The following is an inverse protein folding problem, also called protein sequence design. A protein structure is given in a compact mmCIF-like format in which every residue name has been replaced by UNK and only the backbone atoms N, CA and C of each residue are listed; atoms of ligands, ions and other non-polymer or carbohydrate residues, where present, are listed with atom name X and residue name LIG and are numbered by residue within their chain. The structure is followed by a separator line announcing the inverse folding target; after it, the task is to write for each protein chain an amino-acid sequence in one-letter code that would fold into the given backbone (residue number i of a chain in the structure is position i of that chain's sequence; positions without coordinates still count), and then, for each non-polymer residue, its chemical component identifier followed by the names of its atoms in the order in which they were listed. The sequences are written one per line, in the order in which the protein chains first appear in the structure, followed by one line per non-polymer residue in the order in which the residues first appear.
data_IF_897955210093
#
_entry.id   IF_897955210093
#
_cell.length_a   1.000
_cell.length_b   1.000
_cell.length_c   1.000
_cell.angle_alpha   90.00
_cell.angle_beta   90.00
_cell.angle_gamma   90.00
#
_symmetry.space_group_name_H-M   'P 1'
#
loop_
_entity.id
_entity.type
_entity.pdbx_description
1 polymer ?
#
# COMPACT_ATOMS: atom_id res chain seq x y z
N UNK A 1 33.34 -8.16 47.48
CA UNK A 1 33.63 -7.28 46.18
C UNK A 1 34.04 -8.42 45.25
N UNK A 2 32.65 -8.12 44.90
CA UNK A 2 32.58 -9.35 43.30
C UNK A 2 31.79 -8.55 41.89
N UNK A 3 32.68 -8.72 41.44
CA UNK A 3 32.67 -7.44 40.30
C UNK A 3 31.35 -8.41 39.38
N UNK A 4 30.33 -8.02 39.09
CA UNK A 4 29.64 -8.53 37.73
C UNK A 4 30.01 -8.82 36.92
N UNK A 5 29.82 -9.58 36.04
CA UNK A 5 29.72 -10.29 34.65
C UNK A 5 28.93 -9.12 33.65
N UNK A 6 29.12 -8.36 33.01
CA UNK A 6 28.39 -8.17 31.69
C UNK A 6 28.41 -8.94 30.81
N UNK A 7 27.30 -9.37 30.72
CA UNK A 7 27.38 -10.70 29.84
C UNK A 7 26.86 -9.29 28.04
N UNK A 8 27.62 -9.30 27.57
CA UNK A 8 27.21 -8.90 26.40
C UNK A 8 26.89 -9.69 25.37
N UNK A 9 25.10 -9.56 25.49
CA UNK A 9 24.79 -10.59 24.04
C UNK A 9 25.21 -9.51 22.53
N UNK A 10 25.74 -9.78 22.00
CA UNK A 10 26.00 -9.88 20.77
C UNK A 10 25.08 -10.65 19.69
N UNK A 11 24.19 -9.43 19.15
CA UNK A 11 22.84 -9.80 18.77
C UNK A 11 23.74 -10.68 17.53
N UNK A 12 23.25 -10.97 16.89
CA UNK A 12 23.56 -11.10 15.59
C UNK A 12 23.02 -10.69 14.36
N UNK A 13 23.62 -9.56 13.83
CA UNK A 13 23.21 -8.84 12.71
C UNK A 13 22.51 -9.22 11.71
N UNK A 14 21.45 -9.04 11.67
CA UNK A 14 20.78 -9.58 10.17
C UNK A 14 21.01 -9.67 9.19
N UNK A 15 21.41 -10.35 8.30
CA UNK A 15 21.96 -9.97 7.00
C UNK A 15 20.30 -9.82 5.79
N UNK A 16 20.36 -8.51 5.50
CA UNK A 16 19.18 -7.51 4.40
C UNK A 16 18.61 -8.69 3.15
N UNK A 17 19.97 -8.39 2.39
CA UNK A 17 19.42 -9.38 1.43
C UNK A 17 18.85 -11.14 1.72
N UNK A 18 19.88 -11.36 3.01
CA UNK A 18 19.06 -13.22 3.41
C UNK A 18 17.51 -12.75 3.59
N UNK A 19 17.24 -11.77 4.80
CA UNK A 19 16.07 -11.24 5.08
C UNK A 19 14.70 -11.07 3.87
N UNK A 20 15.22 -10.16 2.70
CA UNK A 20 14.21 -9.71 1.86
C UNK A 20 14.26 -11.05 0.93
N UNK A 21 15.00 -12.44 0.75
CA UNK A 21 14.89 -13.45 -0.27
C UNK A 21 14.07 -14.07 0.80
N UNK A 22 14.26 -14.16 2.12
CA UNK A 22 12.84 -14.82 2.80
C UNK A 22 11.39 -14.49 2.83
N UNK A 23 11.46 -13.35 2.57
CA UNK A 23 10.13 -12.56 2.63
C UNK A 23 9.41 -12.51 0.91
N UNK A 24 10.39 -12.45 0.22
CA UNK A 24 9.69 -12.38 -1.10
C UNK A 24 9.28 -13.16 -2.13
N UNK A 25 8.16 -13.11 -2.62
CA UNK A 25 6.85 -13.86 -3.24
C UNK A 25 5.85 -14.39 -2.46
N UNK A 26 6.24 -14.26 -0.85
CA UNK A 26 4.74 -14.88 0.38
C UNK A 26 3.67 -13.80 -0.01
N UNK A 27 2.73 -14.65 -0.55
CA UNK A 27 1.20 -14.32 -0.64
C UNK A 27 0.64 -14.65 -0.17
N UNK A 28 -0.74 -14.76 -0.33
CA UNK A 28 -2.01 -15.60 0.05
C UNK A 28 -1.97 -16.76 -0.19
N UNK A 29 -1.45 -17.09 -1.40
CA UNK A 29 -1.23 -18.74 -1.39
C UNK A 29 -0.62 -19.77 -1.14
N UNK A 30 0.57 -18.71 -0.63
CA UNK A 30 1.94 -19.60 0.31
C UNK A 30 1.10 -20.41 1.22
N UNK A 31 0.30 -20.08 1.47
CA UNK A 31 -0.24 -20.94 2.86
C UNK A 31 -1.81 -21.37 2.42
N UNK A 32 -1.63 -23.28 2.86
CA UNK A 32 -2.69 -23.82 2.46
C UNK A 32 -3.86 -23.95 3.09
N UNK A 33 -3.64 -23.22 4.48
CA UNK A 33 -5.21 -22.96 5.44
C UNK A 33 -4.73 -21.77 6.17
N UNK A 34 -6.22 -21.24 6.24
CA UNK A 34 -6.23 -20.00 6.57
C UNK A 34 -5.84 -19.55 7.90
N UNK A 35 -5.90 -20.53 8.71
CA UNK A 35 -5.32 -20.33 9.80
C UNK A 35 -3.43 -20.07 9.67
N UNK A 36 -3.27 -20.70 8.82
CA UNK A 36 -1.39 -20.35 8.86
C UNK A 36 -1.13 -19.23 8.43
N UNK A 37 -2.21 -18.68 7.36
CA UNK A 37 -2.15 -17.44 6.74
C UNK A 37 -2.61 -16.19 8.13
N UNK A 38 -3.23 -16.70 8.55
CA UNK A 38 -3.45 -15.13 9.77
C UNK A 38 -2.37 -15.16 10.60
N UNK A 39 -1.70 -16.48 11.15
CA UNK A 39 -0.08 -16.51 11.80
C UNK A 39 0.62 -15.70 11.49
N UNK A 40 0.82 -16.17 10.38
CA UNK A 40 1.58 -15.27 9.69
C UNK A 40 1.70 -14.41 9.45
N UNK A 41 0.22 -13.48 9.19
CA UNK A 41 -0.15 -12.28 8.97
C UNK A 41 0.23 -11.37 10.52
N UNK A 42 -0.16 -11.76 11.32
CA UNK A 42 0.22 -11.11 12.91
C UNK A 42 1.73 -11.48 13.00
N UNK A 43 2.17 -12.25 12.99
CA UNK A 43 3.62 -12.17 12.53
C UNK A 43 4.32 -11.08 12.09
N UNK A 44 3.68 -10.71 10.83
CA UNK A 44 4.51 -9.40 9.97
C UNK A 44 4.07 -8.04 10.53
N UNK A 45 2.91 -8.30 11.04
CA UNK A 45 2.04 -6.92 12.12
C UNK A 45 3.13 -6.70 13.00
N UNK A 46 3.36 -7.52 13.53
CA UNK A 46 4.47 -7.70 15.05
C UNK A 46 5.54 -7.33 14.60
N UNK A 47 6.75 -7.83 13.63
CA UNK A 47 7.58 -7.71 12.98
C UNK A 47 7.99 -6.19 12.56
N UNK A 48 6.67 -5.59 11.93
CA UNK A 48 6.62 -4.14 11.86
C UNK A 48 6.83 -3.10 12.32
N UNK A 49 5.97 -3.64 13.79
CA UNK A 49 6.35 -2.76 14.94
C UNK A 49 7.46 -2.50 15.60
N UNK A 50 8.26 -3.84 15.28
CA UNK A 50 9.94 -4.00 15.93
C UNK A 50 10.51 -3.02 15.18
N UNK A 51 10.52 -2.81 13.99
CA UNK A 51 11.39 -2.43 12.88
C UNK A 51 10.86 -0.74 12.92
N UNK A 52 9.93 -0.47 12.98
CA UNK A 52 9.19 0.83 13.09
C UNK A 52 10.08 2.00 14.54
N UNK A 53 10.46 2.78 13.81
CA UNK A 53 10.87 4.00 15.18
C UNK A 53 9.69 4.57 15.56
N UNK A 54 9.76 4.93 16.89
CA UNK A 54 8.58 6.05 16.92
C UNK A 54 8.13 6.53 16.31
N UNK A 55 8.75 7.89 15.46
CA UNK A 55 8.83 8.47 14.33
C UNK A 55 8.06 8.02 13.01
N UNK A 56 8.60 6.64 12.71
CA UNK A 56 7.30 6.28 12.05
C UNK A 56 6.38 5.42 12.06
N UNK A 57 6.28 5.27 13.41
CA UNK A 57 4.73 5.00 13.65
C UNK A 57 4.05 6.31 14.15
N UNK A 58 4.42 7.15 14.12
CA UNK A 58 3.47 8.47 14.24
C UNK A 58 3.39 9.08 12.77
N UNK A 59 4.58 9.30 11.99
CA UNK A 59 4.03 9.54 10.09
C UNK A 59 2.95 8.37 9.71
N UNK A 60 3.36 7.45 9.75
CA UNK A 60 1.57 6.44 9.74
C UNK A 60 0.51 6.60 10.02
N UNK A 61 0.69 6.79 11.36
CA UNK A 61 -1.31 6.72 11.92
C UNK A 61 -1.48 8.38 11.77
N UNK A 62 -0.51 9.34 11.83
CA UNK A 62 -1.23 10.51 11.60
C UNK A 62 -0.82 11.79 10.29
N UNK A 63 -0.46 10.68 9.38
CA UNK A 63 -0.13 11.11 8.14
C UNK A 63 -0.65 10.56 6.92
N UNK A 64 -0.04 9.50 7.06
CA UNK A 64 -0.11 7.94 6.10
C UNK A 64 -1.67 7.77 5.88
N UNK A 65 -1.94 7.35 7.10
CA UNK A 65 -3.78 6.50 6.94
C UNK A 65 -4.57 7.72 6.89
N UNK A 66 -4.69 8.83 7.46
CA UNK A 66 -5.50 9.81 7.39
C UNK A 66 -5.62 10.17 5.62
N UNK A 67 -3.99 10.70 4.88
CA UNK A 67 -4.24 10.84 3.47
C UNK A 67 -5.06 9.80 2.72
N UNK A 68 -4.70 8.36 2.97
CA UNK A 68 -5.05 7.39 2.41
C UNK A 68 -6.63 7.25 2.53
N UNK A 69 -7.07 7.39 3.97
CA UNK A 69 -8.87 7.76 3.39
C UNK A 69 -8.93 8.87 2.89
N UNK A 70 -8.38 10.34 2.84
CA UNK A 70 -8.69 11.31 1.77
C UNK A 70 -8.29 10.60 0.03
N UNK A 71 -6.78 9.72 -0.24
CA UNK A 71 -7.29 9.62 -1.62
C UNK A 71 -8.12 8.82 -1.48
N UNK A 72 -8.92 7.90 -1.28
CA UNK A 72 -9.60 6.74 -1.55
C UNK A 72 -10.94 7.39 -1.61
N UNK A 73 -11.41 8.38 -0.93
CA UNK A 73 -12.35 9.66 -1.11
C UNK A 73 -12.41 10.01 -2.42
N UNK A 74 -11.26 10.48 -2.59
CA UNK A 74 -11.19 11.50 -4.23
C UNK A 74 -11.45 10.66 -4.97
N UNK A 75 -10.21 9.02 -5.28
CA UNK A 75 -10.47 8.11 -6.83
C UNK A 75 -12.15 7.75 -6.42
N UNK A 76 -12.93 7.46 -5.43
CA UNK A 76 -14.55 7.37 -5.66
C UNK A 76 -15.09 8.03 -6.22
N UNK A 77 -14.99 9.48 -5.65
CA UNK A 77 -15.76 10.41 -6.43
C UNK A 77 -15.25 10.53 -8.18
N UNK A 78 -13.75 10.32 -8.33
CA UNK A 78 -13.45 10.53 -9.98
C UNK A 78 -14.48 8.81 -10.54
N UNK A 79 -14.39 8.08 -9.46
CA UNK A 79 -14.94 6.44 -9.99
C UNK A 79 -13.41 6.45 -10.62
N UNK A 80 -12.82 6.25 -10.74
CA UNK A 80 -11.30 6.12 -11.00
C UNK A 80 -11.17 4.34 -10.87
N UNK A 81 -11.59 3.70 -10.30
CA UNK A 81 -11.22 2.36 -10.22
C UNK A 81 -12.32 1.68 -11.04
N UNK A 82 -13.43 2.14 -10.92
CA UNK A 82 -14.46 1.77 -12.52
C UNK A 82 -14.07 1.85 -12.96
N UNK A 83 -13.64 3.30 -14.03
CA UNK A 83 -13.66 3.29 -15.42
C UNK A 83 -12.16 3.07 -15.73
N UNK A 84 -11.26 2.83 -14.61
CA UNK A 84 -9.70 2.14 -15.07
C UNK A 84 -10.45 0.07 -15.69
N UNK A 85 -11.03 -0.44 -14.55
CA UNK A 85 -11.62 -1.75 -14.84
C UNK A 85 -11.99 -1.84 -16.19
N UNK A 86 -13.43 -0.72 -16.15
CA UNK A 86 -13.67 -0.69 -17.80
C UNK A 86 -13.19 -0.84 -18.88
N UNK A 87 -11.62 -0.14 -18.88
CA UNK A 87 -10.91 0.57 -20.27
C UNK A 87 -10.06 -0.86 -20.05
N UNK A 88 -9.36 -1.00 -19.56
CA UNK A 88 -8.54 -2.49 -19.44
C UNK A 88 -7.91 -2.66 -18.07
N UNK A 89 -8.57 -3.96 -17.82
CA UNK A 89 -8.19 -4.43 -16.26
C UNK A 89 -6.61 -5.29 -16.29
N UNK A 90 -6.03 -5.45 -17.93
CA UNK A 90 -4.57 -6.15 -17.45
C UNK A 90 -3.66 -5.12 -18.10
N UNK A 91 -3.88 -4.36 -18.16
CA UNK A 91 -2.53 -3.16 -19.04
C UNK A 91 -2.01 -2.13 -18.17
N UNK A 92 -1.27 -2.02 -17.93
CA UNK A 92 -0.47 -0.84 -16.70
C UNK A 92 -1.00 0.00 -17.64
N UNK A 93 -1.43 1.44 -16.91
CA UNK A 93 -1.69 2.60 -17.20
C UNK A 93 -0.96 3.73 -16.45
N UNK A 94 -0.52 4.87 -17.69
CA UNK A 94 -0.07 5.85 -16.98
C UNK A 94 -0.61 7.24 -16.18
N UNK A 95 0.02 7.77 -15.26
CA UNK A 95 -1.09 8.90 -14.80
C UNK A 95 -1.65 9.95 -15.61
N UNK A 96 -1.50 10.21 -16.66
CA UNK A 96 -1.77 11.03 -18.10
C UNK A 96 -2.98 10.17 -18.31
N UNK A 97 -3.08 8.81 -18.85
CA UNK A 97 -3.76 7.77 -19.21
C UNK A 97 -5.51 8.05 -18.07
N UNK A 98 -4.86 7.66 -17.05
CA UNK A 98 -5.70 7.80 -15.68
C UNK A 98 -6.50 8.79 -15.32
N UNK A 99 -6.10 9.78 -16.08
CA UNK A 99 -6.12 11.74 -15.57
C UNK A 99 -7.10 11.73 -16.73
N UNK A 100 -6.80 11.46 -18.09
CA UNK A 100 -8.05 11.34 -19.01
C UNK A 100 -8.95 10.47 -19.18
N UNK A 101 -8.93 9.68 -18.35
CA UNK A 101 -9.66 8.56 -18.45
C UNK A 101 -10.91 8.81 -17.17
N UNK A 102 -10.58 9.58 -16.17
CA UNK A 102 -11.47 10.20 -15.39
C UNK A 102 -12.37 11.59 -15.60
N UNK A 103 -11.71 12.10 -16.40
CA UNK A 103 -12.12 13.89 -17.09
C UNK A 103 -11.62 14.44 -16.32
N UNK A 104 -10.66 13.90 -15.66
CA UNK A 104 -9.63 15.39 -15.08
C UNK A 104 -9.35 16.34 -15.78
N UNK A 105 -9.47 17.76 -15.66
CA UNK A 105 -9.73 18.49 -16.74
C UNK A 105 -8.30 19.20 -16.94
N UNK A 106 -7.28 19.23 -17.50
CA UNK A 106 -5.97 19.80 -17.66
C UNK A 106 -5.51 20.87 -17.20
N UNK A 107 -7.12 21.68 -17.63
CA UNK A 107 -7.23 22.93 -17.34
C UNK A 107 -7.65 24.09 -15.68
N UNK A 108 -8.33 23.10 -15.54
CA UNK A 108 -8.81 23.34 -13.67
C UNK A 108 -7.67 22.92 -12.66
N UNK A 109 -6.59 22.32 -12.91
CA UNK A 109 -5.27 22.25 -12.33
C UNK A 109 -4.28 22.55 -13.61
N UNK A 110 -4.17 23.66 -13.82
CA UNK A 110 -2.73 24.17 -14.38
C UNK A 110 -1.74 23.29 -14.74
N UNK A 111 -1.48 22.28 -15.70
CA UNK A 111 -0.63 21.83 -15.86
C UNK A 111 -0.14 20.97 -14.39
N UNK A 112 -1.14 20.19 -13.45
CA UNK A 112 -0.57 19.54 -12.23
C UNK A 112 -0.56 18.83 -11.80
N UNK A 113 0.14 18.69 -11.12
CA UNK A 113 0.30 16.62 -9.79
C UNK A 113 -0.24 15.99 -9.41
N UNK A 114 -1.47 16.24 -9.50
CA UNK A 114 -2.49 16.36 -8.12
C UNK A 114 -2.84 14.65 -8.07
N UNK A 115 -3.38 14.30 -9.20
CA UNK A 115 -3.85 12.61 -9.60
C UNK A 115 -2.24 11.74 -9.31
N UNK A 116 -1.29 12.53 -9.79
CA UNK A 116 -0.21 11.68 -9.57
C UNK A 116 0.29 11.67 -7.97
N UNK A 117 0.05 12.82 -7.36
CA UNK A 117 0.07 12.85 -5.78
C UNK A 117 -0.57 11.41 -5.49
N UNK A 118 -1.82 11.46 -5.43
CA UNK A 118 -3.08 10.58 -5.34
C UNK A 118 -2.39 9.59 -5.61
N UNK A 119 -1.81 8.85 -7.14
CA UNK A 119 -1.62 8.04 -7.61
C UNK A 119 -0.34 7.53 -6.25
N UNK A 120 0.67 7.64 -6.37
CA UNK A 120 2.38 7.84 -5.34
C UNK A 120 1.44 7.52 -4.29
N UNK A 121 0.59 7.95 -3.52
CA UNK A 121 -0.04 7.40 -2.40
C UNK A 121 -0.62 6.40 -1.88
N UNK A 122 -1.22 6.36 -2.95
CA UNK A 122 -2.44 4.81 -3.34
C UNK A 122 -1.07 3.40 -3.51
N UNK A 123 -0.18 3.93 -4.53
CA UNK A 123 1.20 2.82 -4.27
C UNK A 123 2.10 2.86 -3.53
N UNK A 124 2.41 3.84 -2.51
CA UNK A 124 2.84 3.66 -0.90
C UNK A 124 2.50 2.92 -0.08
N UNK A 125 0.75 2.67 -0.23
CA UNK A 125 0.21 2.52 0.93
C UNK A 125 -0.60 0.79 0.59
N UNK A 126 0.19 0.48 -0.78
CA UNK A 126 -0.36 -0.38 -1.29
C UNK A 126 -1.84 -1.24 -2.21
N UNK A 127 -2.11 -0.29 -2.40
CA UNK A 127 -3.43 0.01 -2.79
C UNK A 127 -3.20 -0.19 -4.54
N UNK A 128 -2.37 0.58 -5.10
CA UNK A 128 -2.16 0.13 -6.30
C UNK A 128 -0.55 -0.54 -6.76
N UNK A 129 -0.33 -0.84 -8.04
CA UNK A 129 1.08 -1.14 -7.94
C UNK A 129 1.42 -0.22 -9.26
N UNK A 130 2.69 0.00 -8.62
CA UNK A 130 3.67 0.59 -10.02
C UNK A 130 4.61 -0.22 -10.18
N UNK A 131 4.55 -0.72 -11.47
CA UNK A 131 4.63 -1.86 -12.76
C UNK A 131 6.25 -1.54 -12.94
N UNK A 132 6.05 -0.25 -13.87
CA UNK A 132 7.67 0.77 -13.57
C UNK A 132 6.95 2.41 -13.49
N UNK A 133 8.33 2.78 -13.95
CA UNK A 133 8.45 4.22 -13.48
C UNK A 133 7.15 5.27 -14.25
N UNK A 134 6.02 5.47 -13.52
CA UNK A 134 4.95 6.26 -13.60
C UNK A 134 3.90 5.18 -14.63
N UNK A 135 3.58 3.91 -14.33
CA UNK A 135 2.77 2.99 -14.64
C UNK A 135 1.94 1.73 -13.99
N UNK A 136 0.75 2.35 -13.71
CA UNK A 136 0.06 1.30 -12.44
C UNK A 136 -0.82 0.77 -12.79
N UNK A 137 -1.30 -0.38 -11.75
CA UNK A 137 -2.03 -1.68 -12.15
C UNK A 137 -2.81 -1.47 -10.65
N UNK A 138 -4.34 -1.86 -10.72
CA UNK A 138 -4.88 -2.34 -9.88
C UNK A 138 -4.51 -3.68 -9.17
N UNK A 139 -4.37 -3.42 -7.70
CA UNK A 139 -4.11 -4.83 -7.04
C UNK A 139 -5.33 -6.02 -6.65
N UNK A 140 -5.17 -6.80 -5.87
CA UNK A 140 -6.98 -7.52 -5.41
C UNK A 140 -7.55 -6.54 -4.13
N UNK A 141 -7.05 -5.44 -3.77
CA UNK A 141 -7.04 -4.88 -2.94
C UNK A 141 -8.43 -3.70 -3.84
N UNK A 142 -7.78 -3.09 -4.73
CA UNK A 142 -8.15 -1.96 -5.59
C UNK A 142 -9.50 -2.52 -6.19
N UNK A 143 -9.46 -3.63 -6.78
CA UNK A 143 -10.30 -4.54 -7.19
C UNK A 143 -11.64 -5.15 -6.49
N UNK A 144 -11.29 -4.90 -5.26
CA UNK A 144 -12.45 -5.69 -4.26
C UNK A 144 -13.24 -4.75 -3.86
N UNK A 145 -12.75 -3.10 -4.15
CA UNK A 145 -13.60 -2.05 -3.79
C UNK A 145 -14.54 -1.63 -5.06
N UNK A 146 -14.44 -2.68 -6.09
CA UNK A 146 -15.77 -2.60 -7.30
C UNK A 146 -16.54 -3.27 -6.85
N UNK A 147 -16.44 -3.95 -5.47
CA UNK A 147 -18.16 -4.37 -5.23
C UNK A 147 -18.86 -3.73 -4.20
N UNK A 148 -20.12 -3.94 -4.33
CA UNK A 148 -21.19 -2.82 -4.29
C UNK A 148 -20.59 -2.71 -2.57
N UNK A 149 -21.08 -3.81 -1.53
CA UNK A 149 -21.01 -3.59 -0.38
C UNK A 149 -19.36 -3.29 0.41
N UNK A 150 -18.52 -3.62 -0.17
CA UNK A 150 -16.98 -2.92 -0.08
C UNK A 150 -16.54 -1.81 -0.44
N UNK A 151 -17.03 -1.12 -1.64
CA UNK A 151 -16.51 -0.13 -2.05
C UNK A 151 -17.27 0.76 -0.83
N UNK A 152 -18.65 1.03 -0.58
CA UNK A 152 -19.59 1.52 0.26
C UNK A 152 -18.94 2.13 1.18
N UNK A 153 -18.00 1.06 1.59
CA UNK A 153 -17.34 1.86 3.16
C UNK A 153 -16.22 2.69 3.07
N UNK A 154 -15.97 3.38 1.95
CA UNK A 154 -15.62 4.86 1.61
C UNK A 154 -15.63 5.60 2.13
N UNK A 155 -17.83 5.24 1.97
CA UNK A 155 -18.08 6.31 2.68
C UNK A 155 -18.40 7.14 4.26
N UNK A 156 -17.76 6.39 4.44
CA UNK A 156 -17.65 6.06 6.26
C UNK A 156 -16.04 5.89 6.65
N UNK A 157 -15.02 6.65 5.95
CA UNK A 157 -13.94 7.00 6.08
C UNK A 157 -14.02 8.50 6.54
#
# INVERSE_FOLDING_TARGET
MTISKETTLSAALVNVDDFLHSIEGINRASFAYDGDRIKALAAAYALVSHLETPWDTVARLCMTEPALGASLKVARDLQLFEKWHQASEHVPHSAEQLAELVGCDPFLLGKGPELRRILRHLTSTNVIDEVSSGQYKQTVFSKSLLQPVFGEWINYL
#
